data_IF_402547492651
#
_entry.id   IF_402547492651
#
_cell.length_a   1.000
_cell.length_b   1.000
_cell.length_c   1.000
_cell.angle_alpha   90.00
_cell.angle_beta   90.00
_cell.angle_gamma   90.00
#
_symmetry.space_group_name_H-M   'P 1'
#
loop_
_entity.id
_entity.type
_entity.pdbx_description
1 polymer ?
#
# COMPACT_ATOMS: atom_id res chain seq x y z
N UNK A 1 1.69 -5.89 6.89
CA UNK A 1 3.00 -6.86 6.73
C UNK A 1 4.29 -6.42 7.86
N UNK A 2 5.09 -7.11 8.22
CA UNK A 2 6.36 -6.70 8.81
C UNK A 2 7.35 -7.67 7.60
N UNK A 3 8.59 -6.53 7.11
CA UNK A 3 9.56 -7.03 6.56
C UNK A 3 9.95 -8.50 6.15
N UNK A 4 9.82 -9.00 7.86
CA UNK A 4 10.03 -10.75 7.80
C UNK A 4 8.95 -11.49 7.67
N UNK A 5 7.52 -11.26 7.65
CA UNK A 5 6.65 -11.97 6.58
C UNK A 5 6.44 -11.63 5.38
N UNK A 6 7.15 -10.62 5.20
CA UNK A 6 6.89 -10.42 3.78
C UNK A 6 8.40 -11.68 2.78
N UNK A 7 8.85 -11.44 3.52
CA UNK A 7 10.29 -12.73 3.23
C UNK A 7 9.82 -13.75 3.05
N UNK A 8 9.18 -14.42 4.23
CA UNK A 8 8.52 -15.60 4.23
C UNK A 8 7.65 -15.71 2.97
N UNK A 9 6.52 -15.27 2.63
CA UNK A 9 5.49 -15.12 1.64
C UNK A 9 6.76 -15.19 0.35
N UNK A 10 6.95 -14.45 0.33
CA UNK A 10 8.03 -14.49 -0.83
C UNK A 10 8.79 -15.36 -1.24
N UNK A 11 9.53 -16.18 -0.32
CA UNK A 11 10.70 -17.44 -0.55
C UNK A 11 9.24 -18.64 -1.00
N UNK A 12 8.06 -18.69 -0.09
CA UNK A 12 7.04 -19.64 -0.54
C UNK A 12 6.71 -19.21 -2.39
N UNK A 13 6.86 -18.11 -2.54
CA UNK A 13 5.92 -17.71 -3.89
C UNK A 13 7.31 -17.78 -4.46
N UNK A 14 8.39 -17.70 -4.55
CA UNK A 14 9.60 -18.35 -5.59
C UNK A 14 9.97 -19.74 -5.80
N UNK A 15 10.00 -20.36 -4.55
CA UNK A 15 9.26 -21.88 -4.51
C UNK A 15 8.54 -22.37 -5.54
N UNK A 16 7.26 -21.74 -5.59
CA UNK A 16 6.46 -22.34 -6.65
C UNK A 16 5.62 -21.62 -7.55
N UNK A 17 6.33 -20.90 -7.87
CA UNK A 17 6.13 -19.29 -9.11
C UNK A 17 7.03 -20.11 -10.36
N UNK A 18 7.85 -21.06 -10.37
CA UNK A 18 8.57 -21.31 -11.51
C UNK A 18 9.48 -20.54 -11.90
N UNK A 19 9.27 -20.14 -13.44
CA UNK A 19 9.86 -19.38 -14.07
C UNK A 19 9.44 -17.97 -14.68
N UNK A 20 7.87 -18.06 -13.78
CA UNK A 20 7.03 -16.92 -13.71
C UNK A 20 7.96 -15.79 -13.09
N UNK A 21 7.60 -14.55 -14.15
CA UNK A 21 7.71 -12.76 -12.73
C UNK A 21 6.23 -12.47 -11.71
N UNK A 22 6.46 -11.73 -11.36
CA UNK A 22 5.64 -11.11 -10.48
C UNK A 22 5.80 -9.47 -9.52
N UNK A 23 4.82 -9.15 -9.04
CA UNK A 23 5.16 -7.73 -8.88
C UNK A 23 4.59 -8.41 -7.39
N UNK A 24 5.22 -6.48 -6.38
CA UNK A 24 4.56 -6.74 -5.22
C UNK A 24 3.95 -5.29 -5.21
N UNK A 25 3.19 -5.26 -4.52
CA UNK A 25 2.10 -4.04 -3.90
C UNK A 25 2.24 -4.24 -2.30
N UNK A 26 1.96 -2.43 -2.39
CA UNK A 26 2.74 -2.02 -0.95
C UNK A 26 1.92 -0.31 -0.92
N UNK A 27 1.99 -0.45 0.85
CA UNK A 27 1.76 1.12 1.09
C UNK A 27 2.58 2.04 0.87
N UNK A 28 2.80 2.48 0.61
CA UNK A 28 4.11 3.81 0.53
C UNK A 28 3.51 4.98 0.99
N UNK A 29 3.43 5.56 1.91
CA UNK A 29 2.91 6.99 1.98
C UNK A 29 3.69 8.17 1.51
N UNK A 30 3.16 9.10 1.02
CA UNK A 30 3.89 10.12 0.77
C UNK A 30 3.97 11.06 2.22
N UNK A 31 2.84 11.52 2.70
CA UNK A 31 2.44 12.06 3.82
C UNK A 31 1.45 11.45 4.91
N UNK A 32 1.76 11.04 6.04
CA UNK A 32 0.72 10.54 7.22
C UNK A 32 1.13 11.44 8.80
N UNK A 33 -0.60 11.58 9.29
CA UNK A 33 -0.04 12.15 10.77
C UNK A 33 1.15 11.58 11.63
N UNK A 34 1.96 12.32 12.20
CA UNK A 34 3.02 11.55 13.02
C UNK A 34 4.01 10.91 12.10
N UNK A 35 4.47 11.46 11.00
CA UNK A 35 5.41 11.31 9.87
C UNK A 35 6.71 11.52 10.90
N UNK A 36 6.49 12.42 11.62
CA UNK A 36 7.77 13.03 12.39
C UNK A 36 8.46 12.19 13.52
N UNK A 37 7.47 10.87 13.95
CA UNK A 37 7.86 10.19 15.05
C UNK A 37 8.61 9.11 14.45
N UNK A 38 9.50 9.23 15.04
CA UNK A 38 10.49 7.81 14.67
C UNK A 38 10.57 6.46 15.19
N UNK A 39 9.68 6.31 16.28
CA UNK A 39 9.78 4.87 17.38
C UNK A 39 8.07 4.74 16.88
N UNK A 40 7.95 3.42 16.25
CA UNK A 40 6.82 2.93 15.88
C UNK A 40 5.68 2.90 17.27
N UNK A 41 6.46 2.54 18.41
CA UNK A 41 5.58 2.65 19.49
C UNK A 41 5.03 4.16 19.75
N UNK A 42 5.60 4.74 19.65
CA UNK A 42 5.22 6.42 20.02
C UNK A 42 3.91 6.38 18.83
N UNK A 43 4.02 5.84 17.24
CA UNK A 43 3.23 6.65 16.95
C UNK A 43 2.02 5.89 17.04
N UNK A 44 2.04 4.27 17.30
CA UNK A 44 0.98 3.57 17.74
C UNK A 44 0.27 4.09 18.82
N UNK A 45 0.93 4.36 19.51
CA UNK A 45 0.21 5.40 20.99
C UNK A 45 -0.33 6.63 20.97
N UNK A 46 0.16 7.37 20.01
CA UNK A 46 -0.36 8.86 19.31
C UNK A 46 -1.98 8.43 18.50
N UNK A 47 -1.68 7.37 17.57
CA UNK A 47 -2.80 6.97 17.00
C UNK A 47 -4.32 6.47 17.84
N UNK A 48 -3.54 5.56 18.66
CA UNK A 48 -4.40 5.04 19.44
C UNK A 48 -5.62 6.22 20.32
N UNK A 49 -4.63 7.15 21.18
CA UNK A 49 -4.88 8.39 22.00
C UNK A 49 -5.90 9.25 21.05
N UNK A 50 -5.94 9.37 19.59
CA UNK A 50 -6.57 10.33 18.93
C UNK A 50 -7.75 9.63 18.65
N UNK A 51 -7.79 7.99 18.60
CA UNK A 51 -9.47 7.42 18.69
C UNK A 51 -10.70 7.83 19.54
N UNK A 52 -11.41 8.89 19.63
CA UNK A 52 -12.84 8.99 20.44
C UNK A 52 -12.72 7.89 21.43
N UNK A 53 -13.38 7.90 22.75
CA UNK A 53 -13.71 7.13 23.64
C UNK A 53 -14.77 6.52 23.38
N UNK A 54 -15.71 7.42 22.98
CA UNK A 54 -17.19 6.88 22.53
C UNK A 54 -17.15 6.00 21.18
N UNK A 55 -16.16 6.01 20.84
CA UNK A 55 -15.99 5.23 19.19
C UNK A 55 -15.53 3.65 19.97
N UNK A 56 -14.54 4.08 20.95
CA UNK A 56 -14.54 2.46 21.58
C UNK A 56 -15.74 1.73 21.75
N UNK A 57 -16.18 2.55 23.03
CA UNK A 57 -17.29 2.22 23.52
C UNK A 57 -18.80 1.52 22.56
N UNK A 58 -18.91 2.27 21.97
CA UNK A 58 -19.96 1.60 20.69
C UNK A 58 -19.48 0.84 19.95
N UNK A 59 -18.43 0.30 19.27
CA UNK A 59 -17.48 -0.69 18.78
C UNK A 59 -17.65 -1.89 20.03
N UNK A 60 -16.82 -1.77 21.63
CA UNK A 60 -16.89 -3.03 22.45
C UNK A 60 -18.57 -3.18 22.27
N UNK A 61 -19.55 -2.47 22.65
CA UNK A 61 -20.99 -2.45 22.86
C UNK A 61 -21.55 -3.56 21.58
N UNK A 62 -21.35 -3.15 20.01
CA UNK A 62 -21.72 -4.28 19.37
C UNK A 62 -21.09 -5.26 19.60
N UNK A 63 -19.89 -5.58 19.60
CA UNK A 63 -19.08 -7.15 19.78
C UNK A 63 -19.55 -7.91 21.30
N UNK A 64 -20.27 -7.20 22.33
CA UNK A 64 -20.80 -7.56 23.21
C UNK A 64 -21.95 -7.99 23.34
N UNK A 65 -22.93 -7.12 22.24
CA UNK A 65 -24.47 -7.69 21.78
C UNK A 65 -24.53 -8.63 20.70
N UNK A 66 -23.16 -8.69 19.98
CA UNK A 66 -22.96 -10.21 19.04
C UNK A 66 -22.90 -11.29 19.95
N UNK A 67 -22.19 -11.43 20.86
CA UNK A 67 -21.47 -12.21 21.79
C UNK A 67 -19.71 -12.76 21.60
N UNK A 68 -19.53 -11.52 20.68
CA UNK A 68 -18.15 -11.89 20.35
C UNK A 68 -17.36 -12.06 21.39
N UNK A 69 -16.30 -13.00 21.76
CA UNK A 69 -15.21 -13.33 22.74
C UNK A 69 -14.33 -11.82 22.67
N UNK A 70 -14.35 -11.69 24.12
CA UNK A 70 -12.89 -10.94 23.82
C UNK A 70 -11.47 -11.78 23.38
N UNK A 71 -10.88 -11.35 22.38
CA UNK A 71 -9.65 -11.70 21.50
C UNK A 71 -8.87 -11.86 22.54
N UNK A 72 -8.35 -13.25 23.01
CA UNK A 72 -7.37 -13.27 24.23
C UNK A 72 -5.72 -13.48 23.91
N UNK A 73 -4.99 -12.92 22.57
CA UNK A 73 -3.70 -12.32 22.21
C UNK A 73 -4.27 -11.19 22.12
N UNK A 74 -3.74 -9.82 22.77
CA UNK A 74 -3.40 -8.71 22.89
C UNK A 74 -2.07 -8.26 22.19
N UNK A 75 -1.56 -9.33 21.87
CA UNK A 75 0.12 -9.18 21.52
C UNK A 75 0.10 -9.19 19.54
N UNK A 76 -1.19 -8.93 18.91
CA UNK A 76 -0.58 -9.04 17.68
C UNK A 76 0.30 -7.31 17.43
N UNK A 77 1.41 -7.88 17.06
CA UNK A 77 2.17 -6.63 17.23
C UNK A 77 1.95 -5.45 16.39
N UNK A 78 0.46 -4.59 16.28
CA UNK A 78 0.31 -3.63 15.63
C UNK A 78 1.62 -2.85 14.55
N UNK A 79 1.75 -3.81 13.86
CA UNK A 79 2.63 -3.48 12.50
C UNK A 79 1.89 -2.00 12.03
N UNK A 80 2.25 -1.03 12.09
CA UNK A 80 2.08 0.13 11.11
C UNK A 80 2.56 -0.48 9.64
N UNK A 81 1.84 -1.28 8.72
CA UNK A 81 2.22 -1.39 7.77
C UNK A 81 2.35 -0.34 6.68
N UNK A 82 2.04 1.03 6.84
CA UNK A 82 1.87 2.10 6.11
C UNK A 82 2.70 3.19 6.60
N UNK A 83 3.85 3.36 7.42
CA UNK A 83 4.84 4.17 7.73
C UNK A 83 5.84 4.18 6.58
N UNK A 84 6.52 5.53 6.80
CA UNK A 84 7.66 4.97 5.55
C UNK A 84 9.13 4.08 5.84
N UNK A 85 9.47 4.20 7.10
CA UNK A 85 10.25 2.88 7.34
C UNK A 85 10.18 2.01 6.97
N UNK A 86 8.53 1.54 7.73
CA UNK A 86 8.41 0.13 6.97
C UNK A 86 8.51 0.04 5.51
N UNK A 87 7.57 0.81 4.82
CA UNK A 87 7.58 0.85 3.76
C UNK A 87 8.88 0.49 2.91
N UNK A 88 9.63 1.38 3.21
CA UNK A 88 11.15 1.04 2.84
C UNK A 88 11.74 -0.76 3.25
N UNK A 89 11.41 -0.90 4.18
CA UNK A 89 11.70 -2.30 4.24
C UNK A 89 11.13 -2.98 3.62
N UNK A 90 9.79 -3.16 3.36
CA UNK A 90 9.49 -3.71 2.50
C UNK A 90 9.71 -3.65 1.22
N UNK A 91 10.20 -2.67 0.50
CA UNK A 91 10.78 -2.27 -0.70
C UNK A 91 11.98 -2.87 -1.05
N UNK A 92 12.84 -2.79 0.25
CA UNK A 92 14.17 -3.43 -0.07
C UNK A 92 14.50 -5.13 0.22
N UNK A 93 13.52 -5.49 0.92
CA UNK A 93 13.11 -6.65 0.87
C UNK A 93 12.43 -7.29 -0.85
N UNK A 94 11.76 -6.67 -1.31
CA UNK A 94 11.31 -7.33 -2.60
C UNK A 94 12.11 -7.22 -3.65
N UNK A 95 13.05 -5.81 -3.77
CA UNK A 95 14.14 -5.64 -4.69
C UNK A 95 15.22 -6.84 -4.12
N UNK A 96 15.39 -7.41 -3.18
CA UNK A 96 16.40 -8.84 -3.31
C UNK A 96 15.74 -9.67 -4.11
N UNK A 97 14.72 -9.52 -4.56
CA UNK A 97 13.96 -11.24 -5.36
C UNK A 97 14.03 -10.93 -7.03
N UNK A 98 15.19 -11.68 -7.58
CA UNK A 98 15.47 -11.54 -8.88
C UNK A 98 14.02 -11.68 -9.45
N UNK A 99 13.13 -12.52 -9.54
CA UNK A 99 11.81 -12.68 -9.66
C UNK A 99 10.75 -11.59 -9.56
N UNK A 100 10.94 -10.85 -9.20
CA UNK A 100 9.66 -9.36 -8.36
C UNK A 100 10.53 -8.45 -9.48
N UNK A 101 10.18 -8.15 -10.51
CA UNK A 101 9.43 -6.95 -11.68
C UNK A 101 9.44 -5.40 -11.62
N UNK A 102 8.25 -5.63 -10.56
CA UNK A 102 7.96 -4.60 -10.53
C UNK A 102 6.81 -4.13 -8.68
N UNK A 103 6.76 -2.97 -8.44
CA UNK A 103 6.72 -2.59 -7.53
C UNK A 103 5.53 -1.91 -7.69
N UNK A 104 3.91 -1.73 -6.97
CA UNK A 104 3.07 -1.06 -7.21
C UNK A 104 2.83 -0.66 -5.54
N UNK A 105 2.32 0.82 -6.17
CA UNK A 105 2.10 1.75 -4.80
C UNK A 105 0.24 1.63 -4.08
N UNK A 106 -0.01 1.50 -3.40
CA UNK A 106 -1.44 1.25 -3.05
C UNK A 106 -1.83 2.20 -2.72
N UNK A 107 -0.86 3.46 -2.03
CA UNK A 107 -1.20 4.97 -1.80
C UNK A 107 -1.36 5.84 -2.59
N UNK A 108 -1.08 5.76 -3.91
CA UNK A 108 -0.96 6.68 -5.07
C UNK A 108 0.29 7.21 -5.15
N UNK A 109 0.86 8.54 -5.70
CA UNK A 109 2.18 8.24 -6.17
C UNK A 109 3.31 8.31 -4.86
N UNK A 110 4.13 7.24 -5.42
CA UNK A 110 5.35 7.44 -4.33
C UNK A 110 6.26 8.16 -4.00
N UNK A 111 7.15 8.55 -3.04
CA UNK A 111 8.00 9.35 -3.09
C UNK A 111 9.03 9.05 -3.92
N UNK A 112 9.61 10.23 -4.42
CA UNK A 112 10.82 10.10 -5.39
C UNK A 112 12.21 9.60 -5.62
N UNK A 113 12.23 9.40 -4.30
CA UNK A 113 13.45 8.43 -3.65
C UNK A 113 13.34 7.18 -3.88
N UNK A 114 12.11 6.49 -3.60
CA UNK A 114 11.49 5.00 -3.49
C UNK A 114 11.42 5.13 -5.06
N UNK A 115 10.98 5.68 -5.98
CA UNK A 115 11.16 5.93 -7.74
C UNK A 115 12.43 5.33 -8.20
N UNK A 116 13.08 6.28 -7.82
CA UNK A 116 14.44 6.40 -8.43
C UNK A 116 15.59 4.66 -7.78
N UNK A 117 15.27 4.66 -6.73
CA UNK A 117 15.79 3.07 -6.10
C UNK A 117 14.84 2.08 -7.36
N UNK A 118 13.91 1.96 -7.30
CA UNK A 118 13.12 1.15 -8.11
C UNK A 118 13.57 1.06 -9.22
N UNK A 119 13.59 2.12 -10.17
CA UNK A 119 14.62 2.18 -11.15
C UNK A 119 16.03 1.79 -11.53
N UNK A 120 16.88 2.37 -10.45
CA UNK A 120 18.06 2.24 -10.13
C UNK A 120 18.35 0.47 -10.43
N UNK A 121 17.27 -0.35 -9.69
CA UNK A 121 17.73 -2.19 -9.56
C UNK A 121 17.06 -2.44 -11.26
N UNK A 122 16.51 -1.50 -11.96
CA UNK A 122 16.31 -2.21 -13.35
C UNK A 122 14.64 -2.65 -13.44
N UNK A 123 13.84 -2.15 -12.28
CA UNK A 123 12.35 -2.60 -12.06
C UNK A 123 11.72 -1.31 -12.31
N UNK A 124 9.95 -1.87 -12.68
CA UNK A 124 9.33 -1.11 -13.01
C UNK A 124 8.69 -0.65 -11.98
N UNK A 125 7.87 0.76 -11.77
CA UNK A 125 7.17 1.13 -10.71
C UNK A 125 6.08 1.93 -10.99
N UNK A 126 4.65 1.38 -10.43
CA UNK A 126 3.33 1.55 -10.64
C UNK A 126 2.45 2.42 -9.29
N UNK A 127 1.52 2.67 -9.51
CA UNK A 127 0.78 2.97 -8.31
C UNK A 127 -0.99 3.17 -8.53
N UNK A 128 -1.36 2.93 -7.79
CA UNK A 128 -2.83 2.88 -7.77
C UNK A 128 -3.34 4.42 -7.67
N UNK A 129 -4.49 4.31 -9.12
CA UNK A 129 -5.55 5.56 -9.49
C UNK A 129 -7.14 5.85 -9.31
N UNK A 130 -7.42 5.94 -8.61
CA UNK A 130 -8.94 5.86 -8.41
C UNK A 130 -9.88 7.47 -9.28
N UNK A 131 -9.17 8.19 -9.57
CA UNK A 131 -9.44 9.55 -10.16
C UNK A 131 -8.24 9.58 -11.34
N UNK A 132 -8.67 10.43 -12.34
CA UNK A 132 -7.62 11.25 -13.52
C UNK A 132 -6.56 11.74 -12.73
N UNK A 133 -6.58 12.90 -12.09
CA UNK A 133 -5.54 13.44 -11.28
C UNK A 133 -4.47 12.55 -11.10
N UNK A 134 -4.98 11.44 -10.26
CA UNK A 134 -3.87 10.58 -9.87
C UNK A 134 -3.04 9.99 -10.93
N UNK A 135 -3.51 9.52 -12.40
CA UNK A 135 -2.66 9.32 -12.84
C UNK A 135 -1.79 10.16 -13.89
N UNK A 136 -2.64 10.92 -13.74
CA UNK A 136 -1.78 12.65 -14.45
C UNK A 136 -0.27 13.04 -13.23
N UNK A 137 -0.30 12.63 -12.32
CA UNK A 137 0.33 13.16 -10.93
C UNK A 137 1.38 11.75 -10.96
N UNK A 138 1.02 10.81 -11.19
CA UNK A 138 1.83 9.37 -11.33
C UNK A 138 2.80 9.58 -12.89
N UNK A 139 2.22 9.96 -14.24
CA UNK A 139 3.16 10.43 -15.03
C UNK A 139 4.23 11.30 -15.10
N UNK A 140 3.66 12.33 -14.25
CA UNK A 140 4.78 13.33 -13.92
C UNK A 140 5.50 13.14 -13.50
N UNK A 141 5.43 12.40 -12.07
CA UNK A 141 6.90 11.99 -11.19
C UNK A 141 7.45 10.45 -11.73
N UNK A 142 7.50 10.13 -13.25
CA UNK A 142 8.04 9.24 -14.01
C UNK A 142 7.65 7.71 -13.65
N UNK A 143 6.55 7.60 -13.45
CA UNK A 143 6.11 5.67 -12.56
C UNK A 143 5.65 5.40 -14.19
N UNK A 144 6.08 3.77 -14.62
CA UNK A 144 6.05 3.17 -15.79
C UNK A 144 4.70 2.63 -16.20
N UNK A 145 3.75 2.84 -14.99
CA UNK A 145 2.97 2.48 -15.65
C UNK A 145 1.65 2.88 -14.25
N UNK A 146 0.25 2.76 -14.59
CA UNK A 146 -1.28 3.35 -13.88
C UNK A 146 -1.89 2.06 -13.49
N UNK A 147 -2.33 1.84 -12.35
CA UNK A 147 -3.15 0.41 -12.18
C UNK A 147 -4.80 1.35 -11.42
N UNK A 148 -5.36 1.34 -12.66
CA UNK A 148 -6.61 2.22 -12.52
C UNK A 148 -7.66 1.41 -11.69
N UNK A 149 -8.23 1.90 -10.80
CA UNK A 149 -9.05 1.46 -9.50
C UNK A 149 -10.41 1.97 -10.09
N UNK A 150 -11.50 1.93 -10.15
CA UNK A 150 -12.86 2.50 -10.21
C UNK A 150 -13.52 2.20 -9.39
N UNK A 151 -14.61 2.60 -9.05
CA UNK A 151 -15.38 2.70 -7.25
C UNK A 151 -16.05 1.09 -7.00
N UNK A 152 -16.30 0.57 -8.42
CA UNK A 152 -16.70 -0.47 -8.11
C UNK A 152 -15.47 -1.78 -7.07
N UNK A 153 -14.69 -1.30 -6.96
CA UNK A 153 -13.46 -2.10 -6.52
C UNK A 153 -13.08 -1.69 -4.79
N UNK A 154 -13.00 -2.64 -4.05
CA UNK A 154 -12.67 -2.95 -3.02
C UNK A 154 -11.89 -1.93 -2.18
N UNK A 155 -11.82 -1.57 -1.10
CA UNK A 155 -11.23 -0.96 0.09
C UNK A 155 -11.66 1.00 -0.09
N UNK A 156 -10.33 1.60 -0.41
CA UNK A 156 -10.35 2.36 -0.80
C UNK A 156 -10.68 3.04 -1.85
N UNK A 157 -11.49 3.29 -2.33
CA UNK A 157 -11.78 3.34 -3.97
C UNK A 157 -12.02 4.92 -4.21
N UNK A 158 -12.37 5.33 -5.58
CA UNK A 158 -12.59 6.44 -5.82
C UNK A 158 -14.26 6.56 -6.34
N UNK A 159 -14.41 7.60 -6.65
CA UNK A 159 -16.04 7.54 -7.17
C UNK A 159 -16.38 7.70 -8.29
N UNK A 160 -15.40 7.74 -9.41
CA UNK A 160 -15.64 7.19 -10.47
C UNK A 160 -15.62 5.99 -11.28
N UNK A 161 -16.62 5.61 -11.43
CA UNK A 161 -16.18 3.61 -12.07
C UNK A 161 -15.63 3.69 -13.48
N UNK A 162 -15.12 2.25 -13.27
CA UNK A 162 -14.33 1.77 -13.97
C UNK A 162 -14.49 2.21 -15.92
N UNK A 163 -15.55 1.94 -16.07
CA UNK A 163 -16.48 1.85 -17.48
C UNK A 163 -16.03 3.94 -17.62
N UNK A 164 -16.06 4.68 -17.11
CA UNK A 164 -15.69 5.98 -17.38
C UNK A 164 -13.89 6.26 -17.40
N UNK A 165 -13.74 5.88 -16.00
CA UNK A 165 -12.16 6.28 -15.78
C UNK A 165 -11.04 5.46 -16.70
N UNK A 166 -11.74 4.41 -16.89
CA UNK A 166 -10.53 3.94 -17.77
C UNK A 166 -9.86 4.51 -19.01
N UNK A 167 -11.58 4.77 -19.93
CA UNK A 167 -10.49 5.24 -21.27
C UNK A 167 -10.67 6.48 -20.92
N UNK A 168 -10.85 7.62 -20.07
CA UNK A 168 -9.92 8.94 -19.76
C UNK A 168 -8.70 8.93 -19.03
N UNK A 169 -8.24 7.66 -18.60
CA UNK A 169 -6.94 7.63 -17.94
C UNK A 169 -5.73 6.87 -19.23
N UNK A 170 -6.49 5.81 -19.80
CA UNK A 170 -5.31 5.84 -20.80
C UNK A 170 -5.19 7.03 -22.26
N UNK A 171 -6.34 7.92 -22.16
CA UNK A 171 -5.97 9.09 -22.81
C UNK A 171 -5.16 10.09 -22.03
N UNK A 172 -5.40 10.07 -21.03
CA UNK A 172 -4.69 11.38 -20.36
C UNK A 172 -3.10 10.78 -20.08
N UNK A 173 -2.93 9.58 -20.07
CA UNK A 173 -1.76 9.01 -19.17
C UNK A 173 -0.51 8.57 -20.30
N UNK A 174 -1.16 8.26 -21.64
CA UNK A 174 -0.46 8.15 -23.11
C UNK A 174 0.92 8.64 -22.75
N UNK A 175 2.14 7.66 -23.36
CA UNK A 175 1.93 6.12 -23.75
C UNK A 175 1.93 5.66 -22.55
N UNK A 176 1.33 5.58 -21.19
CA UNK A 176 1.86 5.02 -20.08
C UNK A 176 1.02 4.01 -20.32
N UNK A 177 1.51 2.18 -19.82
CA UNK A 177 0.37 1.17 -19.58
C UNK A 177 -1.10 1.92 -18.64
N UNK A 178 -2.32 1.24 -18.78
CA UNK A 178 -3.05 1.22 -17.38
C UNK A 178 -3.61 0.12 -17.86
#
# INVERSE_FOLDING_TARGET
FSAARLKEELDWIDAHIGDHIYGVDTAIPQKYEGMDKTSPEELVAMLQSAIPQQHRDFANKLLADAGVPEWPDKDDEVTLSFSAVQAQLLVDEALTRPKCRMIVNALGTPPADIIKQVHDSGRLIGALAGRLKHGINHKKAGLDFVVCQGSEGGGHAGEVTSMILWPQMVDAVAPLPV
#
